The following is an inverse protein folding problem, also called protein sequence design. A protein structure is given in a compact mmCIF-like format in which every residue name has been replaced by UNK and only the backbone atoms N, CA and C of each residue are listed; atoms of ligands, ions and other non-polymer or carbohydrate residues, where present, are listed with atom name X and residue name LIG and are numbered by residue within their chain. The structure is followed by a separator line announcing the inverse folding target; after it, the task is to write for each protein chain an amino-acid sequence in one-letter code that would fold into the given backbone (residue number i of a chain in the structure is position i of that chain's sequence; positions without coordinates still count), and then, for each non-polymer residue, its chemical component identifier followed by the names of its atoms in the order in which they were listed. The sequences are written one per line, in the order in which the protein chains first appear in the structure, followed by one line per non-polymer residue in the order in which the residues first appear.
data_IF_367492025892
#
_entry.id   IF_367492025892
#
_cell.length_a   1.000
_cell.length_b   1.000
_cell.length_c   1.000
_cell.angle_alpha   90.00
_cell.angle_beta   90.00
_cell.angle_gamma   90.00
#
_symmetry.space_group_name_H-M   'P 1'
#
loop_
_entity.id
_entity.type
_entity.pdbx_description
1 polymer ?
#
# COMPACT_ATOMS: atom_id res chain seq x y z
N UNK A 1 -2.22 -11.73 21.91
CA UNK A 1 -2.12 -11.19 20.64
C UNK A 1 -1.59 -9.79 20.49
N UNK A 2 -0.31 -10.08 20.14
CA UNK A 2 0.23 -8.88 19.95
C UNK A 2 0.26 -7.90 19.17
N UNK A 3 0.37 -6.36 19.73
CA UNK A 3 0.01 -5.40 18.80
C UNK A 3 0.90 -4.73 17.81
N UNK A 4 0.13 -4.40 16.88
CA UNK A 4 1.52 -4.25 16.06
C UNK A 4 1.99 -2.50 16.07
N UNK A 5 3.10 -2.55 15.82
CA UNK A 5 3.75 -1.03 15.95
C UNK A 5 2.67 0.06 15.09
N UNK A 6 2.68 0.95 15.89
CA UNK A 6 1.73 2.27 15.43
C UNK A 6 2.73 2.96 14.13
N UNK A 7 3.69 2.65 14.01
CA UNK A 7 4.81 3.51 13.08
C UNK A 7 4.55 2.60 11.46
N UNK A 8 4.03 1.37 11.83
CA UNK A 8 4.40 0.74 10.39
C UNK A 8 2.66 0.17 10.41
N UNK A 9 1.66 0.94 10.02
CA UNK A 9 0.61 0.39 10.06
C UNK A 9 -0.15 -0.26 9.10
N UNK A 10 -0.58 -1.40 9.62
CA UNK A 10 -1.72 -1.65 8.18
C UNK A 10 -2.65 -0.86 8.24
N UNK A 11 -3.28 -0.81 8.11
CA UNK A 11 -4.77 0.08 8.14
C UNK A 11 -5.89 -0.73 8.29
N UNK A 12 -6.11 -2.00 8.76
CA UNK A 12 -6.53 -3.13 8.40
C UNK A 12 -8.74 -2.20 8.76
N UNK A 13 -8.38 -1.12 8.91
CA UNK A 13 -9.89 -0.80 9.53
C UNK A 13 -10.16 -0.08 7.81
N UNK A 14 -9.17 0.26 7.19
CA UNK A 14 -9.09 0.44 6.10
C UNK A 14 -9.14 -0.90 5.00
N UNK A 15 -9.00 -1.79 5.41
CA UNK A 15 -8.06 -2.80 4.10
C UNK A 15 -6.84 -2.62 3.56
N UNK A 16 -5.56 -1.79 4.21
CA UNK A 16 -4.56 -1.71 3.57
C UNK A 16 -3.61 -2.51 4.83
N UNK A 17 -2.54 -3.14 4.58
CA UNK A 17 -1.59 -3.69 5.16
C UNK A 17 -0.39 -4.15 3.70
N UNK A 18 0.50 -3.85 4.92
CA UNK A 18 1.71 -4.60 4.19
C UNK A 18 2.65 -5.65 5.05
N UNK A 19 3.91 -6.08 3.96
CA UNK A 19 4.11 -7.14 4.78
C UNK A 19 5.55 -7.06 4.14
N UNK A 20 6.98 -6.82 5.10
CA UNK A 20 6.89 -7.02 6.26
C UNK A 20 6.47 -5.59 6.99
N UNK A 21 6.09 -5.24 8.22
CA UNK A 21 5.38 -3.84 8.88
C UNK A 21 6.30 -3.15 8.52
N UNK A 22 7.41 -3.45 8.99
CA UNK A 22 8.96 -2.40 9.24
C UNK A 22 10.32 -3.10 7.73
N UNK A 23 9.48 -2.26 6.49
CA UNK A 23 10.09 -2.68 5.58
C UNK A 23 11.75 -2.15 5.62
N UNK A 24 12.83 -2.68 5.59
CA UNK A 24 14.11 -1.91 4.96
C UNK A 24 13.94 -1.61 3.64
N UNK A 25 14.82 -0.63 3.28
CA UNK A 25 15.41 -0.38 1.56
C UNK A 25 15.92 -1.52 1.20
N UNK A 26 15.28 -2.48 -0.18
CA UNK A 26 16.22 -3.26 -0.96
C UNK A 26 15.14 -4.71 -0.59
N UNK A 27 14.20 -4.38 0.57
CA UNK A 27 13.49 -5.31 1.08
C UNK A 27 12.04 -5.65 -0.74
N UNK A 28 11.77 -6.25 -0.61
CA UNK A 28 10.03 -6.44 -1.34
C UNK A 28 9.22 -6.38 -0.20
N UNK A 29 8.25 -5.94 -0.06
CA UNK A 29 7.29 -5.55 0.11
C UNK A 29 5.85 -5.69 -0.76
N UNK A 30 5.35 -7.07 0.36
CA UNK A 30 3.95 -7.26 -0.44
C UNK A 30 2.92 -6.43 0.36
N UNK A 31 2.09 -5.81 -0.64
CA UNK A 31 0.44 -5.11 -0.45
C UNK A 31 -0.38 -5.78 -0.29
N UNK A 32 -0.73 -5.60 0.36
CA UNK A 32 -2.33 -6.18 0.59
C UNK A 32 -3.84 -4.74 0.56
N UNK A 33 -4.82 -5.06 0.18
CA UNK A 33 -5.73 -4.07 -0.19
C UNK A 33 -7.16 -5.06 -0.46
N UNK A 34 -8.09 -4.94 0.79
CA UNK A 34 -9.36 -5.21 0.81
C UNK A 34 -10.13 -3.87 1.25
N UNK A 35 -10.06 -2.93 0.93
CA UNK A 35 -10.66 -1.88 1.05
C UNK A 35 -12.08 -1.26 0.54
N UNK A 36 -12.36 -0.04 0.26
CA UNK A 36 -13.55 0.57 -0.03
C UNK A 36 -14.26 -0.07 -1.11
N UNK A 37 -12.77 -0.11 -2.24
CA UNK A 37 -13.29 -0.06 -4.00
C UNK A 37 -13.39 -1.74 -4.17
N UNK A 38 -12.50 -2.13 -3.39
CA UNK A 38 -13.18 -4.07 -3.17
C UNK A 38 -14.29 -4.45 -2.30
N UNK A 39 -14.86 -3.45 -1.41
CA UNK A 39 -16.02 -3.94 -0.82
C UNK A 39 -17.44 -3.83 -1.41
N UNK A 40 -16.91 -2.74 -2.74
CA UNK A 40 -18.20 -2.07 -3.63
C UNK A 40 -18.02 -2.51 -4.61
N UNK A 41 -17.68 -3.98 -5.02
CA UNK A 41 -17.12 -5.08 -6.06
C UNK A 41 -16.32 -4.40 -6.79
N UNK A 42 -15.34 -3.84 -7.02
CA UNK A 42 -14.64 -3.52 -8.14
C UNK A 42 -13.90 -4.82 -8.94
N UNK A 43 -13.88 -4.66 -9.84
CA UNK A 43 -13.42 -6.07 -10.73
C UNK A 43 -12.29 -6.29 -10.94
N UNK A 44 -11.71 -5.19 -10.63
CA UNK A 44 -9.91 -4.90 -10.94
C UNK A 44 -9.21 -3.80 -9.69
N UNK A 45 -8.29 -3.77 -9.12
CA UNK A 45 -7.78 -3.07 -8.27
C UNK A 45 -6.19 -2.52 -9.09
N UNK A 46 -5.54 -1.34 -9.01
CA UNK A 46 -4.71 -0.65 -9.29
C UNK A 46 -4.26 0.00 -7.86
N UNK A 47 -2.60 -0.43 -7.62
CA UNK A 47 -1.99 0.58 -6.53
C UNK A 47 -0.78 1.63 -7.31
N UNK A 48 -1.26 2.82 -6.91
CA UNK A 48 -0.64 3.51 -6.78
C UNK A 48 0.41 3.84 -6.33
N UNK A 49 1.76 3.81 -6.54
CA UNK A 49 2.73 4.54 -4.89
C UNK A 49 3.84 5.75 -5.27
N UNK A 50 4.05 5.72 -4.57
CA UNK A 50 5.44 6.49 -4.31
C UNK A 50 5.87 7.03 -3.32
N UNK A 51 7.22 7.82 -3.45
CA UNK A 51 7.98 7.68 -1.84
C UNK A 51 7.66 9.39 -1.37
N UNK A 52 7.88 9.51 -0.33
CA UNK A 52 7.80 11.02 0.37
C UNK A 52 6.64 11.77 0.32
N UNK A 53 6.55 13.13 0.44
CA UNK A 53 5.55 13.73 0.57
C UNK A 53 4.96 13.96 -0.82
N UNK A 54 6.57 14.10 -1.93
CA UNK A 54 6.57 14.33 -3.30
C UNK A 54 5.95 13.71 -4.11
N UNK A 55 5.67 12.07 -3.62
CA UNK A 55 5.12 11.05 -3.91
C UNK A 55 6.24 10.46 -5.56
N UNK A 56 7.88 10.80 -5.04
CA UNK A 56 8.79 10.49 -6.18
C UNK A 56 8.87 9.21 -6.31
N UNK A 57 8.90 9.05 -7.95
CA UNK A 57 9.52 7.44 -8.55
C UNK A 57 7.98 6.87 -8.61
N UNK A 58 6.68 7.79 -9.07
CA UNK A 58 5.42 7.51 -9.21
C UNK A 58 5.70 6.12 -9.84
N UNK A 59 4.85 4.82 -9.74
CA UNK A 59 4.34 3.83 -10.46
C UNK A 59 2.93 3.51 -10.10
N UNK A 60 2.16 2.55 -11.32
CA UNK A 60 1.42 2.15 -11.36
C UNK A 60 1.28 0.69 -11.48
N UNK A 61 0.58 0.15 -10.48
CA UNK A 61 1.26 -1.86 -10.41
C UNK A 61 -0.43 -2.22 -10.52
N UNK A 62 -0.62 -3.00 -11.48
CA UNK A 62 -1.53 -3.78 -11.34
C UNK A 62 -1.82 -4.94 -9.74
N UNK A 63 -2.92 -5.02 -9.62
CA UNK A 63 -2.67 -5.64 -8.48
C UNK A 63 -3.33 -6.99 -8.09
N UNK A 64 -2.89 -8.63 -8.30
CA UNK A 64 -3.53 -9.85 -8.55
C UNK A 64 -4.87 -10.03 -7.36
N UNK A 65 -6.09 -10.40 -7.82
CA UNK A 65 -6.70 -10.83 -6.86
C UNK A 65 -6.31 -12.18 -6.50
N UNK A 66 -6.70 -12.28 -4.86
CA UNK A 66 -6.49 -13.79 -4.00
C UNK A 66 -8.02 -13.93 -3.63
N UNK A 67 -7.92 -14.50 -2.86
CA UNK A 67 -9.39 -15.51 -2.16
C UNK A 67 -9.75 -14.25 -1.20
N UNK A 68 -9.24 -13.68 -1.13
CA UNK A 68 -9.73 -12.60 0.00
C UNK A 68 -9.21 -11.07 0.09
N UNK A 69 -8.64 -10.83 -0.89
CA UNK A 69 -7.84 -9.44 -1.25
C UNK A 69 -7.35 -9.43 -2.49
N UNK A 70 -6.81 -8.19 -2.62
CA UNK A 70 -6.03 -7.79 -3.91
C UNK A 70 -4.37 -8.12 -3.81
N UNK A 71 -3.58 -7.47 -4.01
CA UNK A 71 -2.04 -8.27 -3.62
C UNK A 71 -1.35 -7.57 -4.45
N UNK A 72 -0.14 -7.12 -4.30
CA UNK A 72 1.13 -6.63 -5.27
C UNK A 72 2.25 -6.30 -4.44
N UNK A 73 3.54 -7.08 -4.88
CA UNK A 73 4.98 -6.91 -5.08
C UNK A 73 5.66 -5.83 -4.94
N UNK A 74 6.10 -4.97 -4.88
CA UNK A 74 6.90 -3.86 -5.18
C UNK A 74 8.26 -3.60 -4.15
N UNK A 75 9.59 -3.54 -5.10
CA UNK A 75 10.75 -3.18 -3.77
C UNK A 75 10.53 -1.78 -3.23
N UNK A 76 11.53 -1.96 -1.87
CA UNK A 76 11.91 -0.87 -1.49
C UNK A 76 12.67 0.07 -1.76
N UNK A 77 12.09 0.92 -2.60
CA UNK A 77 13.61 1.96 -3.13
C UNK A 77 14.14 2.95 -2.57
N UNK A 78 13.64 3.49 -1.19
CA UNK A 78 14.00 4.36 -0.77
C UNK A 78 14.04 4.65 0.82
N UNK A 79 15.01 5.15 1.50
CA UNK A 79 14.80 5.13 3.03
C UNK A 79 13.57 6.54 3.20
N UNK A 80 12.29 6.59 2.65
CA UNK A 80 11.47 7.17 2.45
C UNK A 80 10.16 6.54 3.11
N UNK A 81 9.27 7.63 3.47
CA UNK A 81 7.94 6.86 3.76
C UNK A 81 7.38 6.32 2.23
N UNK A 82 6.80 4.95 2.22
CA UNK A 82 5.91 4.81 0.99
C UNK A 82 4.45 5.46 1.41
N UNK A 83 4.08 6.32 -0.11
CA UNK A 83 2.84 6.24 0.21
C UNK A 83 2.26 5.42 -0.99
N UNK A 84 0.42 5.22 -1.26
CA UNK A 84 -0.09 4.53 -1.43
C UNK A 84 -1.50 4.89 -1.66
N UNK A 85 -2.14 4.49 -2.61
CA UNK A 85 -3.57 4.81 -3.50
C UNK A 85 -3.57 4.00 -4.36
N UNK A 86 -5.47 3.66 -4.29
CA UNK A 86 -5.63 2.83 -4.76
C UNK A 86 -6.95 2.72 -5.96
N UNK A 87 -7.11 2.30 -7.03
CA UNK A 87 -7.89 2.74 -8.31
C UNK A 87 -8.63 0.92 -8.90
N UNK A 88 -10.05 1.97 -9.52
CA UNK A 88 -10.14 0.52 -10.22
C UNK A 88 -11.10 1.30 -11.50
N UNK A 89 -11.56 0.48 -12.42
CA UNK A 89 -11.43 0.94 -13.85
C UNK A 89 -12.29 1.86 -14.39
N UNK A 90 -13.18 2.02 -12.78
CA UNK A 90 -14.40 3.35 -13.26
C UNK A 90 -13.57 4.48 -12.48
N UNK A 91 -12.44 4.92 -12.01
CA UNK A 91 -11.94 5.92 -11.33
C UNK A 91 -12.53 6.39 -10.66
N UNK A 92 -12.53 5.37 -10.01
CA UNK A 92 -12.84 5.62 -8.59
C UNK A 92 -11.75 5.35 -7.85
N UNK A 93 -10.77 5.78 -6.57
CA UNK A 93 -9.75 6.22 -6.18
C UNK A 93 -9.70 6.39 -4.70
N UNK A 94 -9.35 5.17 -4.06
CA UNK A 94 -9.07 5.33 -2.40
C UNK A 94 -8.01 5.55 -2.30
N UNK A 95 -7.63 6.74 -1.85
CA UNK A 95 -6.46 7.30 -1.30
C UNK A 95 -6.54 8.02 0.05
N UNK A 96 -6.96 7.64 0.95
CA UNK A 96 -7.43 7.66 2.18
C UNK A 96 -7.63 9.43 2.60
N UNK A 97 -8.76 9.41 2.11
CA UNK A 97 -9.41 10.93 2.07
C UNK A 97 -8.27 12.12 1.78
N UNK A 98 -7.19 11.85 0.46
CA UNK A 98 -6.19 12.80 -0.03
C UNK A 98 -4.93 12.56 0.77
N UNK A 99 -4.73 12.04 1.85
CA UNK A 99 -3.23 11.91 2.54
C UNK A 99 -2.84 10.51 2.29
N UNK A 100 -2.93 9.74 1.19
CA UNK A 100 -2.54 8.57 0.71
C UNK A 100 -2.66 7.57 2.17
N UNK A 101 -2.13 6.54 1.52
CA UNK A 101 -1.57 5.39 2.78
C UNK A 101 0.18 5.32 2.98
N UNK A 102 0.40 5.77 4.22
CA UNK A 102 1.81 5.71 4.37
C UNK A 102 2.86 4.87 5.21
N UNK A 103 3.98 4.41 4.79
CA UNK A 103 4.01 3.51 5.67
C UNK A 103 6.00 3.46 5.19
N UNK A 104 6.52 3.72 6.63
CA UNK A 104 7.82 4.24 6.52
C UNK A 104 9.01 2.74 6.23
N UNK A 105 9.75 3.25 5.10
CA UNK A 105 11.09 2.23 4.78
C UNK A 105 11.92 2.65 5.62
N UNK A 106 12.68 1.82 6.31
CA UNK A 106 13.83 2.46 7.16
C UNK A 106 15.12 1.66 6.64
N UNK A 107 16.21 2.46 6.87
CA UNK A 107 17.62 2.50 6.17
C UNK A 107 18.45 1.81 7.25
N UNK A 108 18.92 0.69 7.05
CA UNK A 108 20.04 0.02 7.66
C UNK A 108 21.50 0.35 7.72
N UNK A 109 21.77 1.21 8.33
CA UNK A 109 23.21 1.30 8.53
C UNK A 109 25.02 0.45 8.27
#
# INVERSE_FOLDING_TARGET
MQKKSLKNLDYLDKGVAISPAAPTVGDKITILYDGVLSKNGAPEISLHLGYGSSWENEQDVPMARTDTCYEATVPALKNDYLKLSFSDPFNNIDDNNGSGYSFDIIKIE
#
